data_IF_718343446136
#
_entry.id   IF_718343446136
#
_cell.length_a   1.000
_cell.length_b   1.000
_cell.length_c   1.000
_cell.angle_alpha   90.00
_cell.angle_beta   90.00
_cell.angle_gamma   90.00
#
_symmetry.space_group_name_H-M   'P 1'
#
loop_
_entity.id
_entity.type
_entity.pdbx_description
1 polymer ?
#
# COMPACT_ATOMS: atom_id res chain seq x y z
N UNK A 1 28.71 -23.03 -19.62
CA UNK A 1 27.70 -22.16 -19.33
C UNK A 1 27.53 -21.19 -18.71
N UNK A 2 28.02 -20.00 -18.65
CA UNK A 2 27.92 -19.03 -17.65
C UNK A 2 26.97 -18.54 -17.07
N UNK A 3 27.06 -17.85 -15.93
CA UNK A 3 25.75 -17.70 -15.19
C UNK A 3 25.15 -16.54 -15.35
N UNK A 4 25.52 -15.69 -16.41
CA UNK A 4 24.62 -14.54 -16.98
C UNK A 4 24.01 -15.04 -17.88
N UNK A 5 24.18 -16.50 -18.78
CA UNK A 5 23.28 -16.51 -19.75
C UNK A 5 21.58 -17.66 -18.75
N UNK A 6 22.42 -17.86 -17.91
CA UNK A 6 21.06 -18.56 -17.50
C UNK A 6 20.09 -18.08 -16.67
N UNK A 7 20.86 -16.62 -15.90
CA UNK A 7 20.18 -15.58 -15.39
C UNK A 7 18.79 -15.19 -16.52
N UNK A 8 19.84 -14.50 -17.56
CA UNK A 8 19.04 -13.88 -18.89
C UNK A 8 17.32 -15.21 -19.43
N UNK A 9 18.18 -16.26 -19.71
CA UNK A 9 17.16 -17.36 -19.79
C UNK A 9 15.86 -17.42 -18.87
N UNK A 10 16.12 -17.55 -17.71
CA UNK A 10 14.90 -17.51 -16.71
C UNK A 10 14.37 -16.16 -16.26
N UNK A 11 15.04 -15.00 -17.13
CA UNK A 11 14.05 -13.39 -16.30
C UNK A 11 12.77 -13.67 -18.05
N UNK A 12 13.41 -14.19 -19.16
CA UNK A 12 12.93 -14.63 -20.29
C UNK A 12 11.43 -15.40 -20.01
N UNK A 13 12.12 -17.11 -19.48
CA UNK A 13 10.99 -17.78 -19.59
C UNK A 13 10.04 -17.28 -17.94
N UNK A 14 10.16 -16.31 -16.80
CA UNK A 14 9.51 -15.84 -16.19
C UNK A 14 8.14 -14.76 -16.96
N UNK A 15 9.10 -13.88 -17.56
CA UNK A 15 8.08 -13.10 -18.73
C UNK A 15 7.29 -13.75 -19.66
N UNK A 16 7.72 -14.83 -20.16
CA UNK A 16 6.77 -15.80 -20.82
C UNK A 16 5.75 -16.29 -20.37
N UNK A 17 5.95 -17.17 -19.09
CA UNK A 17 5.11 -17.12 -18.67
C UNK A 17 3.99 -15.77 -17.79
N UNK A 18 4.17 -14.62 -17.69
CA UNK A 18 3.76 -13.98 -17.17
C UNK A 18 2.69 -13.04 -18.53
N UNK A 19 3.11 -13.62 -19.85
CA UNK A 19 2.74 -12.98 -20.81
C UNK A 19 1.46 -14.13 -21.16
N UNK A 20 2.05 -15.66 -21.09
CA UNK A 20 1.11 -16.84 -21.41
C UNK A 20 -0.46 -16.97 -20.30
N UNK A 21 -0.10 -16.69 -19.14
CA UNK A 21 -1.33 -16.11 -17.71
C UNK A 21 -1.85 -14.63 -18.53
N UNK A 22 -2.76 -14.43 -19.51
CA UNK A 22 -3.31 -13.03 -20.01
C UNK A 22 -3.40 -12.48 -18.84
N UNK A 23 -2.52 -11.50 -18.12
CA UNK A 23 -3.09 -10.44 -16.94
C UNK A 23 -3.73 -9.69 -17.87
N UNK A 24 -4.95 -9.78 -17.70
CA UNK A 24 -6.25 -9.08 -18.69
C UNK A 24 -5.80 -7.73 -17.62
N UNK A 25 -5.51 -6.33 -18.39
CA UNK A 25 -5.61 -5.34 -17.88
C UNK A 25 -6.61 -5.06 -16.43
N UNK A 26 -7.87 -5.86 -16.96
CA UNK A 26 -8.94 -5.65 -16.31
C UNK A 26 -8.68 -7.23 -14.73
N UNK A 27 -7.85 -7.94 -14.99
CA UNK A 27 -7.47 -8.43 -14.04
C UNK A 27 -6.82 -7.65 -12.57
N UNK A 28 -5.99 -6.87 -13.23
CA UNK A 28 -5.47 -6.49 -12.08
C UNK A 28 -5.94 -5.43 -11.23
N UNK A 29 -5.37 -5.51 -9.99
CA UNK A 29 -5.67 -4.91 -8.58
C UNK A 29 -6.05 -3.33 -8.69
N UNK A 30 -4.54 -2.86 -9.87
CA UNK A 30 -5.11 -1.38 -9.77
C UNK A 30 -6.56 -1.19 -10.73
N UNK A 31 -7.06 -1.67 -12.00
CA UNK A 31 -8.44 -1.98 -12.09
C UNK A 31 -9.52 -2.05 -11.26
N UNK A 32 -9.13 -3.32 -10.17
CA UNK A 32 -10.13 -3.51 -9.60
C UNK A 32 -10.81 -2.56 -8.98
N UNK A 33 -9.45 -2.20 -8.01
CA UNK A 33 -9.87 -1.19 -6.95
C UNK A 33 -9.64 0.61 -7.43
N UNK A 34 -10.13 1.10 -8.98
CA UNK A 34 -9.78 2.15 -9.96
C UNK A 34 -10.97 3.13 -9.06
N UNK A 35 -11.76 2.59 -8.40
CA UNK A 35 -12.75 3.53 -8.28
C UNK A 35 -12.96 3.46 -6.37
N UNK A 36 -12.09 2.73 -6.10
CA UNK A 36 -11.65 2.58 -4.33
C UNK A 36 -11.00 4.07 -3.67
N UNK A 37 -11.41 4.89 -2.83
CA UNK A 37 -11.10 6.32 -2.07
C UNK A 37 -10.78 5.50 -0.88
N UNK A 38 -10.52 4.40 0.06
CA UNK A 38 -9.93 4.40 1.00
C UNK A 38 -8.77 3.30 0.77
N UNK A 39 -8.30 3.28 2.21
CA UNK A 39 -6.88 2.96 2.22
C UNK A 39 -6.96 2.55 3.83
N UNK A 40 -6.36 0.40 3.95
CA UNK A 40 -6.18 0.46 5.13
C UNK A 40 -4.65 0.45 5.47
N UNK A 41 -4.21 1.28 6.26
CA UNK A 41 -2.86 0.87 7.23
C UNK A 41 -2.70 0.68 8.18
N UNK A 42 -2.31 -0.33 8.54
CA UNK A 42 -1.31 -1.29 9.43
C UNK A 42 0.03 -1.39 9.55
N UNK A 43 0.14 -1.78 10.80
CA UNK A 43 1.62 -1.28 11.57
C UNK A 43 2.35 -0.43 11.71
N UNK A 44 1.11 0.36 12.36
CA UNK A 44 1.43 1.89 12.88
C UNK A 44 2.08 1.86 14.11
N UNK A 45 2.71 2.19 14.33
CA UNK A 45 3.53 2.57 16.19
C UNK A 45 2.73 3.03 16.92
N UNK A 46 2.65 2.43 18.28
CA UNK A 46 1.37 3.43 19.38
C UNK A 46 1.67 4.90 19.78
N UNK A 47 2.76 5.52 18.85
CA UNK A 47 3.52 7.14 19.24
C UNK A 47 2.58 7.89 17.71
N UNK A 48 2.39 7.28 16.98
CA UNK A 48 1.79 8.41 15.96
C UNK A 48 0.49 8.01 16.04
N UNK A 49 0.03 9.70 16.29
CA UNK A 49 -1.33 10.04 15.75
C UNK A 49 -1.94 10.19 14.68
N UNK A 50 -3.42 10.43 14.37
CA UNK A 50 -3.75 11.09 13.20
C UNK A 50 -3.15 11.75 12.61
N UNK A 51 -3.26 12.38 13.06
CA UNK A 51 -2.79 14.59 12.63
C UNK A 51 -1.17 13.39 11.85
N UNK A 52 -0.60 12.81 12.61
CA UNK A 52 0.99 12.22 12.15
C UNK A 52 0.75 11.58 10.80
N UNK A 53 -0.25 10.75 10.35
CA UNK A 53 -0.52 10.48 9.49
C UNK A 53 -1.27 10.85 8.36
N UNK A 54 -2.53 11.74 8.87
CA UNK A 54 -2.50 12.73 7.91
C UNK A 54 -1.26 13.54 6.99
N UNK A 55 -0.35 14.30 8.06
CA UNK A 55 1.19 15.04 7.36
C UNK A 55 1.59 14.15 6.57
N UNK A 56 1.87 12.74 6.91
CA UNK A 56 2.58 11.83 6.18
C UNK A 56 1.79 11.64 4.56
N UNK A 57 0.79 11.26 4.84
CA UNK A 57 -0.22 10.74 3.63
C UNK A 57 -0.76 11.96 3.06
N UNK A 58 -0.66 13.39 3.46
CA UNK A 58 -1.11 14.48 1.99
C UNK A 58 -0.08 14.42 1.28
N UNK A 59 0.89 14.01 1.27
CA UNK A 59 2.16 14.40 0.11
C UNK A 59 1.31 13.32 -1.34
N UNK A 60 0.09 12.27 -1.21
CA UNK A 60 0.02 11.60 -2.11
C UNK A 60 -1.60 12.16 -3.06
N UNK A 61 -2.13 12.89 -1.80
CA UNK A 61 -3.27 13.46 -2.19
C UNK A 61 -4.46 14.26 -1.24
N UNK A 62 -5.55 14.84 -1.41
CA UNK A 62 -6.19 15.67 -0.34
C UNK A 62 -6.64 14.50 0.46
N UNK A 63 -6.55 14.37 1.80
CA UNK A 63 -7.20 13.17 2.95
C UNK A 63 -8.35 13.93 3.09
N UNK A 64 -9.92 13.11 2.91
CA UNK A 64 -10.91 14.11 3.47
C UNK A 64 -11.14 13.58 4.77
N UNK A 65 -11.24 12.15 5.39
CA UNK A 65 -11.32 11.32 6.31
C UNK A 65 -10.35 9.88 7.01
N UNK A 66 -10.32 10.55 8.16
CA UNK A 66 -9.38 9.06 8.83
C UNK A 66 -10.30 8.58 10.22
N UNK A 67 -10.04 7.14 9.96
CA UNK A 67 -10.66 7.05 11.06
C UNK A 67 -9.48 5.77 11.86
N UNK A 68 -9.44 6.34 12.65
CA UNK A 68 -7.97 5.60 13.86
C UNK A 68 -8.50 5.03 15.31
N UNK A 69 -8.95 3.37 14.96
CA UNK A 69 -9.59 3.06 16.41
C UNK A 69 -9.01 3.05 17.24
N UNK A 70 -9.51 3.61 18.14
CA UNK A 70 -8.51 3.69 19.69
C UNK A 70 -8.94 2.76 20.77
N UNK A 71 -7.73 2.53 21.43
CA UNK A 71 -8.12 0.83 22.54
C UNK A 71 -8.24 2.02 24.00
N UNK A 72 -9.11 2.00 24.55
CA UNK A 72 -9.93 3.15 26.19
C UNK A 72 -8.69 2.11 27.12
N UNK A 73 -8.68 0.92 26.54
CA UNK A 73 -8.23 0.15 27.93
C UNK A 73 -6.62 0.26 28.16
N UNK A 74 -6.22 0.87 26.96
CA UNK A 74 -4.66 0.72 27.27
C UNK A 74 -4.20 1.98 27.03
N UNK A 75 -4.83 3.05 26.32
CA UNK A 75 -5.18 4.26 25.99
C UNK A 75 -3.84 4.44 25.10
N UNK A 76 -4.03 3.66 23.69
CA UNK A 76 -3.34 3.93 22.82
C UNK A 76 -4.03 3.09 21.10
N UNK A 77 -3.70 3.24 20.35
CA UNK A 77 -4.98 3.28 19.22
C UNK A 77 -4.47 1.80 18.68
N UNK A 78 -5.29 1.40 18.15
CA UNK A 78 -4.89 -0.72 17.40
C UNK A 78 -4.35 -0.73 16.76
N UNK A 79 -2.97 0.19 16.63
CA UNK A 79 -1.87 0.00 15.26
C UNK A 79 -2.60 -0.17 14.12
N UNK A 80 -4.06 0.81 13.73
CA UNK A 80 -4.02 0.31 11.89
C UNK A 80 -4.98 1.71 12.03
N UNK A 81 -5.42 2.22 10.91
CA UNK A 81 -6.28 3.25 10.54
C UNK A 81 -6.45 2.83 9.04
N UNK A 82 -8.12 3.23 8.89
CA UNK A 82 -8.75 3.52 7.45
C UNK A 82 -8.30 5.13 7.16
N UNK A 83 -7.99 5.16 5.86
CA UNK A 83 -7.64 6.81 5.14
C UNK A 83 -8.65 6.89 3.89
N UNK A 84 -9.35 7.60 4.05
CA UNK A 84 -10.22 8.04 2.93
C UNK A 84 -9.55 9.40 1.99
N UNK A 85 -9.09 8.94 0.65
CA UNK A 85 -8.66 9.93 -0.36
C UNK A 85 -9.78 10.57 -0.51
N UNK A 86 -9.62 11.60 -1.75
CA UNK A 86 -10.52 12.73 -2.49
C UNK A 86 -10.58 11.77 -4.06
N UNK A 87 -9.24 11.63 -4.31
CA UNK A 87 -8.94 10.76 -5.38
C UNK A 87 -8.55 9.32 -5.44
N UNK A 88 -8.95 8.37 -5.69
CA UNK A 88 -8.49 6.85 -5.97
C UNK A 88 -7.10 6.79 -6.32
N UNK A 89 -6.88 7.62 -7.41
CA UNK A 89 -5.54 7.52 -7.63
C UNK A 89 -4.48 7.85 -7.05
N UNK A 90 -4.49 8.70 -5.90
CA UNK A 90 -4.11 8.94 -4.77
C UNK A 90 -3.85 7.91 -3.53
N UNK A 91 -4.75 6.84 -3.74
CA UNK A 91 -4.48 5.76 -3.05
C UNK A 91 -3.65 4.20 -3.47
N UNK A 92 -3.57 4.60 -4.94
CA UNK A 92 -2.62 3.75 -6.07
C UNK A 92 -1.48 4.20 -5.47
N UNK A 93 -0.90 5.57 -5.48
CA UNK A 93 0.07 6.03 -5.71
C UNK A 93 0.86 5.91 -4.10
N UNK A 94 0.03 6.33 -2.97
CA UNK A 94 -0.03 5.61 -1.78
C UNK A 94 0.73 4.70 -1.27
N UNK A 95 0.22 3.59 -1.79
CA UNK A 95 0.27 2.15 -1.82
C UNK A 95 1.46 1.42 -2.52
N UNK A 96 1.67 1.98 -3.88
CA UNK A 96 2.85 2.00 -4.63
C UNK A 96 4.46 2.20 -4.11
N UNK A 97 4.08 3.05 -3.19
CA UNK A 97 5.59 4.17 -2.91
C UNK A 97 5.46 3.64 -1.23
N UNK A 98 4.63 3.51 -0.59
CA UNK A 98 4.52 3.36 0.73
C UNK A 98 4.29 2.26 1.52
N UNK A 99 4.10 0.97 0.31
CA UNK A 99 3.86 -0.38 1.10
C UNK A 99 5.14 -1.10 1.67
N UNK A 100 5.46 -1.36 2.57
CA UNK A 100 6.85 -1.94 3.45
C UNK A 100 8.14 -0.97 3.97
N UNK A 101 7.56 0.05 4.06
CA UNK A 101 8.57 1.16 4.67
C UNK A 101 8.40 1.30 6.13
N UNK A 102 9.55 1.46 6.95
CA UNK A 102 9.64 1.46 8.06
C UNK A 102 8.95 2.79 8.89
N UNK A 103 8.62 2.65 9.80
CA UNK A 103 8.15 4.49 10.51
C UNK A 103 7.99 3.94 11.79
N UNK A 104 8.77 4.58 12.38
CA UNK A 104 9.13 4.48 14.29
C UNK A 104 9.28 2.94 14.00
N UNK A 105 10.23 2.27 13.66
CA UNK A 105 10.73 0.92 14.06
C UNK A 105 9.38 -0.28 13.52
N UNK A 106 8.06 0.12 13.08
CA UNK A 106 7.15 -1.16 12.51
C UNK A 106 7.03 -0.77 10.86
N UNK A 107 6.88 -1.77 10.20
CA UNK A 107 6.37 -2.05 8.80
C UNK A 107 5.02 -1.36 8.61
N UNK A 108 4.74 -0.60 8.09
CA UNK A 108 3.89 -0.04 7.80
C UNK A 108 3.15 -0.98 6.39
N UNK A 109 1.70 -1.77 6.33
CA UNK A 109 1.03 -2.72 5.25
C UNK A 109 -0.15 -1.66 4.83
N UNK A 110 -0.31 -1.57 3.60
CA UNK A 110 -1.27 -1.15 2.80
C UNK A 110 -2.34 -2.33 2.02
N UNK A 111 -3.39 -1.97 2.24
CA UNK A 111 -4.65 -2.76 1.76
C UNK A 111 -5.69 -1.91 0.94
N UNK A 112 -6.22 -2.29 0.03
CA UNK A 112 -7.17 -1.89 -0.80
C UNK A 112 -8.66 -2.55 -0.50
#
# INVERSE_FOLDING_TARGET
>A
MSLYQRRQKNISKLSEQDLKYSCRYEDSWHYKYKDNNEIYIGGIASELNEGDIIIVFSQFGEVIDINMPWNNERDEHKGFCFLTYKDPRSCVLAIDNFNGIELNGKTLTFVL
#
